data_IF_745514119008
#
_entry.id   IF_745514119008
#
_cell.length_a   1.000
_cell.length_b   1.000
_cell.length_c   1.000
_cell.angle_alpha   90.00
_cell.angle_beta   90.00
_cell.angle_gamma   90.00
#
_symmetry.space_group_name_H-M   'P 1'
#
loop_
_entity.id
_entity.type
_entity.pdbx_description
1 polymer ?
#
# COMPACT_ATOMS: atom_id res chain seq x y z
N UNK A 1 -29.85 -13.17 -53.09
CA UNK A 1 -29.83 -13.55 -54.68
C UNK A 1 -30.07 -15.25 -54.46
N UNK A 2 -30.78 -16.14 -55.00
CA UNK A 2 -30.93 -17.35 -54.88
C UNK A 2 -29.71 -18.08 -55.36
N UNK A 3 -28.96 -19.03 -54.53
CA UNK A 3 -27.80 -19.29 -55.03
C UNK A 3 -27.90 -20.86 -55.62
N UNK A 4 -28.99 -21.16 -55.65
CA UNK A 4 -29.05 -22.48 -56.62
C UNK A 4 -29.77 -22.66 -57.71
N UNK A 5 -29.92 -21.65 -58.58
CA UNK A 5 -29.85 -22.07 -59.89
C UNK A 5 -29.28 -20.97 -60.35
N UNK A 6 -27.95 -21.08 -61.32
CA UNK A 6 -26.66 -20.70 -61.77
C UNK A 6 -27.19 -19.81 -62.63
N UNK A 7 -26.83 -17.92 -62.18
CA UNK A 7 -27.08 -16.62 -61.65
C UNK A 7 -26.86 -16.69 -63.56
N UNK A 8 -27.75 -16.65 -64.26
CA UNK A 8 -27.81 -15.50 -65.02
C UNK A 8 -28.84 -14.44 -65.12
N UNK A 9 -27.89 -13.43 -65.28
CA UNK A 9 -28.50 -11.96 -64.93
C UNK A 9 -29.24 -11.56 -66.32
N UNK A 10 -30.18 -10.63 -65.56
CA UNK A 10 -31.38 -10.45 -66.83
C UNK A 10 -30.65 -9.73 -68.18
N UNK A 11 -29.50 -9.20 -67.91
CA UNK A 11 -29.22 -8.84 -69.41
C UNK A 11 -28.86 -10.53 -70.00
N UNK A 12 -28.20 -11.22 -69.50
CA UNK A 12 -28.36 -12.77 -70.05
C UNK A 12 -29.30 -13.56 -70.76
N UNK A 13 -30.47 -13.19 -69.44
CA UNK A 13 -32.02 -13.65 -70.06
C UNK A 13 -32.20 -12.93 -71.12
N UNK A 14 -32.08 -11.46 -71.69
CA UNK A 14 -32.36 -10.99 -72.48
C UNK A 14 -31.63 -11.14 -73.90
N UNK A 15 -30.58 -11.83 -73.99
CA UNK A 15 -29.36 -11.93 -75.06
C UNK A 15 -30.11 -12.90 -75.38
N UNK A 16 -30.16 -14.03 -74.35
CA UNK A 16 -30.00 -15.74 -75.17
C UNK A 16 -31.89 -15.60 -75.75
N UNK A 17 -32.59 -14.41 -75.63
CA UNK A 17 -34.39 -14.72 -75.93
C UNK A 17 -35.11 -15.41 -77.01
N UNK A 18 -34.28 -15.06 -78.18
CA UNK A 18 -34.17 -16.28 -79.40
C UNK A 18 -34.28 -17.49 -79.55
N UNK A 19 -33.26 -17.78 -78.55
CA UNK A 19 -33.02 -19.65 -78.16
C UNK A 19 -34.38 -19.89 -77.59
N UNK A 20 -34.04 -18.98 -75.97
CA UNK A 20 -35.11 -19.84 -75.10
C UNK A 20 -36.20 -19.18 -75.62
N UNK A 21 -36.77 -18.85 -76.25
CA UNK A 21 -38.14 -18.41 -77.08
C UNK A 21 -38.72 -20.00 -77.77
N UNK A 22 -37.63 -20.30 -78.81
CA UNK A 22 -37.28 -21.49 -79.32
C UNK A 22 -37.86 -22.65 -78.74
N UNK A 23 -37.00 -22.75 -77.87
CA UNK A 23 -37.03 -23.87 -77.09
C UNK A 23 -38.06 -23.90 -75.69
N UNK A 24 -38.72 -23.24 -75.17
CA UNK A 24 -40.01 -22.93 -74.75
C UNK A 24 -41.22 -23.42 -75.92
N UNK A 25 -40.96 -22.86 -77.02
CA UNK A 25 -42.39 -23.35 -78.33
C UNK A 25 -42.14 -25.21 -77.99
N UNK A 26 -40.94 -25.22 -78.61
CA UNK A 26 -41.06 -27.04 -79.03
C UNK A 26 -40.72 -27.57 -77.43
N UNK A 27 -40.47 -26.92 -76.06
CA UNK A 27 -41.04 -27.56 -74.96
C UNK A 27 -42.85 -27.82 -74.76
N UNK A 28 -43.43 -26.51 -74.94
CA UNK A 28 -44.88 -26.63 -75.10
C UNK A 28 -45.66 -27.68 -76.25
N UNK A 29 -45.09 -28.04 -77.16
CA UNK A 29 -45.27 -28.36 -78.57
C UNK A 29 -45.20 -29.82 -78.08
N UNK A 30 -44.31 -30.50 -77.58
CA UNK A 30 -43.95 -31.61 -76.33
C UNK A 30 -45.43 -32.04 -75.70
N UNK A 31 -45.42 -31.17 -74.66
CA UNK A 31 -46.20 -31.42 -73.83
C UNK A 31 -47.63 -31.51 -74.57
N UNK A 32 -48.02 -30.82 -75.34
CA UNK A 32 -49.59 -30.48 -75.84
C UNK A 32 -49.66 -32.13 -77.01
N UNK A 33 -48.31 -32.49 -77.47
CA UNK A 33 -48.80 -33.59 -78.08
C UNK A 33 -49.04 -34.91 -77.40
N UNK A 34 -47.92 -35.13 -75.95
CA UNK A 34 -48.19 -35.46 -74.82
C UNK A 34 -49.74 -35.45 -74.64
N UNK A 35 -50.40 -34.64 -74.48
CA UNK A 35 -51.63 -34.32 -73.65
C UNK A 35 -52.68 -34.80 -75.26
N UNK A 36 -52.33 -34.59 -76.44
CA UNK A 36 -53.36 -35.01 -77.38
C UNK A 36 -53.23 -37.03 -77.50
N UNK A 37 -52.03 -37.74 -77.10
CA UNK A 37 -51.66 -39.09 -77.10
C UNK A 37 -52.73 -39.44 -75.71
N UNK A 38 -52.89 -38.56 -74.71
CA UNK A 38 -53.65 -39.38 -73.61
C UNK A 38 -54.76 -40.33 -73.83
N UNK A 39 -55.52 -40.74 -72.51
CA UNK A 39 -56.87 -41.21 -72.67
C UNK A 39 -57.48 -40.43 -72.33
N UNK A 40 -57.68 -38.93 -71.83
CA UNK A 40 -58.25 -37.95 -71.32
C UNK A 40 -58.97 -37.84 -72.57
N UNK A 41 -60.64 -37.29 -71.73
CA UNK A 41 -61.95 -36.70 -72.28
C UNK A 41 -61.05 -35.83 -73.46
N UNK A 42 -62.32 -35.29 -74.45
CA UNK A 42 -61.72 -34.11 -75.40
C UNK A 42 -61.71 -32.81 -74.84
N UNK A 43 -62.78 -32.95 -74.34
CA UNK A 43 -63.12 -31.40 -73.52
C UNK A 43 -62.15 -31.26 -72.49
N UNK A 44 -61.63 -32.32 -71.54
CA UNK A 44 -59.87 -32.26 -70.85
C UNK A 44 -58.58 -31.32 -71.68
N UNK A 45 -58.69 -32.42 -72.83
CA UNK A 45 -57.15 -32.18 -73.42
C UNK A 45 -57.72 -30.90 -73.97
N UNK A 46 -58.62 -30.44 -74.53
CA UNK A 46 -59.07 -28.89 -74.99
C UNK A 46 -58.47 -27.99 -73.71
N UNK A 47 -58.69 -28.01 -72.28
CA UNK A 47 -58.47 -27.42 -71.12
C UNK A 47 -57.08 -27.42 -70.97
N UNK A 48 -56.52 -28.10 -71.29
CA UNK A 48 -54.89 -28.35 -70.87
C UNK A 48 -54.33 -27.81 -71.50
N UNK A 49 -54.08 -28.38 -72.95
CA UNK A 49 -53.69 -27.39 -74.37
C UNK A 49 -53.84 -25.49 -74.36
N UNK A 50 -55.25 -25.70 -73.78
CA UNK A 50 -55.12 -24.10 -73.82
C UNK A 50 -54.12 -23.20 -72.33
N UNK A 51 -54.75 -24.26 -71.01
CA UNK A 51 -53.89 -23.53 -70.12
C UNK A 51 -52.14 -23.83 -70.24
N UNK A 52 -51.45 -24.72 -71.23
CA UNK A 52 -50.42 -24.71 -71.61
C UNK A 52 -49.95 -23.66 -72.55
N UNK A 53 -50.54 -23.42 -73.36
CA UNK A 53 -50.58 -22.27 -74.62
C UNK A 53 -50.74 -21.25 -73.59
N UNK A 54 -51.46 -20.79 -72.80
CA UNK A 54 -51.58 -19.60 -72.21
C UNK A 54 -50.40 -19.68 -71.31
N UNK A 55 -49.50 -20.40 -70.67
CA UNK A 55 -48.46 -20.30 -69.81
C UNK A 55 -47.47 -19.70 -70.53
N UNK A 56 -47.62 -20.23 -72.13
CA UNK A 56 -46.26 -20.28 -72.68
C UNK A 56 -46.32 -18.66 -73.31
N UNK A 57 -47.67 -18.03 -73.29
CA UNK A 57 -47.71 -16.96 -74.05
C UNK A 57 -47.33 -16.01 -72.96
N UNK A 58 -47.73 -16.09 -71.59
CA UNK A 58 -47.36 -14.97 -69.97
C UNK A 58 -46.00 -15.01 -70.52
N UNK A 59 -45.05 -16.51 -70.55
CA UNK A 59 -43.66 -16.44 -70.64
C UNK A 59 -42.89 -15.60 -71.84
N UNK A 60 -43.54 -15.51 -72.94
CA UNK A 60 -42.99 -15.32 -74.41
C UNK A 60 -43.68 -13.56 -74.23
N UNK A 61 -44.32 -13.25 -73.61
CA UNK A 61 -44.81 -11.83 -73.14
C UNK A 61 -43.92 -11.08 -72.29
N UNK A 62 -42.83 -12.05 -71.48
CA UNK A 62 -42.16 -11.22 -70.09
C UNK A 62 -41.32 -9.92 -70.87
N UNK A 63 -42.01 -8.68 -70.56
CA UNK A 63 -41.45 -7.27 -70.28
C UNK A 63 -39.49 -7.06 -70.05
N UNK A 64 -39.06 -7.01 -71.24
CA UNK A 64 -37.62 -6.83 -70.81
C UNK A 64 -37.27 -5.69 -69.82
N UNK A 65 -37.89 -4.79 -70.52
CA UNK A 65 -37.78 -3.24 -69.84
C UNK A 65 -37.82 -2.98 -68.36
N UNK A 66 -39.27 -3.96 -68.35
CA UNK A 66 -39.72 -3.89 -66.51
C UNK A 66 -38.68 -4.82 -65.98
N UNK A 67 -37.91 -5.72 -66.33
CA UNK A 67 -36.75 -6.88 -65.49
C UNK A 67 -36.10 -6.05 -65.39
N UNK A 68 -35.31 -5.27 -66.36
CA UNK A 68 -33.88 -4.78 -66.28
C UNK A 68 -34.29 -2.97 -64.98
N UNK A 69 -35.76 -2.67 -65.28
CA UNK A 69 -35.94 -1.56 -64.19
C UNK A 69 -36.32 -1.63 -62.80
N UNK A 70 -36.60 -2.94 -62.53
CA UNK A 70 -36.73 -3.82 -61.46
C UNK A 70 -35.42 -4.47 -60.76
N UNK A 71 -34.21 -4.92 -61.88
CA UNK A 71 -32.76 -5.47 -61.28
C UNK A 71 -32.56 -3.61 -60.71
N UNK A 72 -32.49 -3.03 -61.72
CA UNK A 72 -31.99 -1.16 -61.01
C UNK A 72 -32.04 -1.28 -60.02
N UNK A 73 -33.74 -1.25 -59.64
CA UNK A 73 -34.26 -0.56 -58.55
C UNK A 73 -33.57 -2.08 -57.03
N UNK A 74 -33.36 -2.78 -57.15
CA UNK A 74 -33.03 -4.41 -56.38
C UNK A 74 -31.63 -3.72 -56.20
N UNK A 75 -30.77 -3.74 -57.43
CA UNK A 75 -29.42 -2.90 -57.35
C UNK A 75 -29.08 -1.96 -56.18
N UNK A 76 -29.61 -0.91 -57.02
CA UNK A 76 -29.66 0.59 -56.19
C UNK A 76 -29.85 0.66 -54.49
N UNK A 77 -31.01 -0.47 -54.15
CA UNK A 77 -31.56 -0.87 -52.43
C UNK A 77 -30.51 -1.26 -52.40
N UNK A 78 -29.92 -2.32 -52.79
CA UNK A 78 -28.44 -3.03 -52.22
C UNK A 78 -27.38 -2.11 -52.22
N UNK A 79 -27.02 -1.65 -52.90
CA UNK A 79 -26.03 -0.21 -52.75
C UNK A 79 -26.27 0.98 -51.07
N UNK A 80 -27.77 1.10 -51.48
CA UNK A 80 -27.60 1.72 -50.53
C UNK A 80 -27.83 1.79 -48.84
N UNK A 81 -28.15 0.33 -48.64
CA UNK A 81 -28.07 -0.40 -47.83
C UNK A 81 -26.25 -0.66 -47.19
N UNK A 82 -26.15 -1.16 -48.18
CA UNK A 82 -24.72 -1.08 -48.11
C UNK A 82 -24.08 -0.37 -47.43
N UNK A 83 -24.29 1.24 -48.12
CA UNK A 83 -23.57 2.25 -47.94
C UNK A 83 -23.89 2.63 -46.12
N UNK A 84 -25.35 2.88 -46.23
CA UNK A 84 -25.55 2.90 -44.55
C UNK A 84 -25.42 2.04 -43.99
N UNK A 85 -25.19 0.55 -43.82
CA UNK A 85 -24.31 -0.15 -42.97
C UNK A 85 -22.46 -0.07 -42.98
N UNK A 86 -22.47 0.64 -44.32
CA UNK A 86 -20.80 0.65 -43.93
C UNK A 86 -20.45 2.13 -43.20
N UNK A 87 -21.34 3.23 -43.44
CA UNK A 87 -21.39 4.49 -42.82
C UNK A 87 -21.56 4.39 -41.32
N UNK A 88 -22.85 3.75 -40.82
CA UNK A 88 -23.25 3.16 -39.72
C UNK A 88 -21.69 2.30 -38.81
N UNK A 89 -21.63 1.15 -39.30
CA UNK A 89 -20.47 0.66 -38.63
C UNK A 89 -18.45 1.63 -38.31
N UNK A 90 -18.75 2.27 -39.41
CA UNK A 90 -17.47 3.30 -39.63
C UNK A 90 -18.07 4.44 -38.66
N UNK A 91 -18.91 4.74 -38.13
CA UNK A 91 -19.71 5.84 -37.10
C UNK A 91 -19.28 5.19 -35.52
N UNK A 92 -20.11 3.57 -35.47
CA UNK A 92 -20.20 2.98 -34.15
C UNK A 92 -18.59 2.57 -33.71
N UNK A 93 -17.57 2.45 -35.13
CA UNK A 93 -16.11 2.56 -34.89
C UNK A 93 -15.40 3.52 -34.25
N UNK A 94 -15.59 4.36 -34.59
CA UNK A 94 -15.14 6.17 -34.67
C UNK A 94 -15.59 6.37 -33.50
N UNK A 95 -16.66 6.28 -33.00
CA UNK A 95 -17.84 6.56 -31.63
C UNK A 95 -17.13 5.64 -30.24
N UNK A 96 -16.92 4.21 -30.70
CA UNK A 96 -16.09 3.66 -29.85
C UNK A 96 -14.52 3.55 -29.73
N UNK A 97 -13.78 3.73 -30.84
CA UNK A 97 -12.61 4.65 -30.00
C UNK A 97 -12.47 5.47 -29.25
N UNK A 98 -12.95 6.66 -29.68
CA UNK A 98 -13.18 7.71 -29.28
C UNK A 98 -13.33 7.74 -27.77
N UNK A 99 -14.60 6.90 -27.47
CA UNK A 99 -14.83 6.39 -26.12
C UNK A 99 -13.39 5.58 -25.83
N UNK A 100 -12.81 4.87 -25.72
CA UNK A 100 -11.22 4.43 -25.84
C UNK A 100 -10.53 5.48 -25.20
N UNK A 101 -10.53 6.24 -25.96
CA UNK A 101 -9.22 7.52 -26.15
C UNK A 101 -9.37 8.62 -24.88
N UNK A 102 -10.68 9.00 -24.35
CA UNK A 102 -11.31 9.37 -23.49
C UNK A 102 -11.18 9.24 -22.18
N UNK A 103 -11.71 7.29 -21.98
CA UNK A 103 -11.43 6.14 -20.78
C UNK A 103 -9.85 6.22 -21.16
N UNK A 104 -8.84 6.16 -21.74
CA UNK A 104 -7.30 6.10 -21.56
C UNK A 104 -6.82 7.70 -20.65
N UNK A 105 -7.56 8.11 -22.03
CA UNK A 105 -7.06 9.76 -21.23
C UNK A 105 -7.53 10.31 -19.55
N UNK A 106 -8.40 9.52 -18.83
CA UNK A 106 -9.19 9.73 -17.76
C UNK A 106 -8.40 9.03 -16.86
N UNK A 107 -7.48 8.20 -17.23
CA UNK A 107 -6.81 7.26 -16.85
C UNK A 107 -5.23 7.74 -16.20
N UNK A 108 -4.92 8.23 -17.09
CA UNK A 108 -3.34 8.97 -17.38
C UNK A 108 -3.60 10.24 -16.32
N UNK A 109 -4.78 10.66 -16.49
CA UNK A 109 -4.81 11.98 -15.62
C UNK A 109 -5.09 11.67 -14.10
N UNK A 110 -5.94 10.79 -13.53
CA UNK A 110 -6.03 9.77 -12.68
C UNK A 110 -4.79 9.34 -11.60
N UNK A 111 -4.01 8.73 -12.54
CA UNK A 111 -2.62 7.85 -12.20
C UNK A 111 -1.38 9.61 -11.68
N UNK A 112 -1.29 10.78 -12.78
CA UNK A 112 -0.61 11.52 -12.63
C UNK A 112 -1.45 12.43 -11.29
N UNK A 113 -2.33 12.41 -11.19
CA UNK A 113 -2.74 13.34 -9.60
C UNK A 113 -2.45 12.35 -8.49
N UNK A 114 -3.13 11.22 -8.18
CA UNK A 114 -2.18 10.57 -7.40
C UNK A 114 -0.79 10.20 -7.15
N UNK A 115 -0.10 10.36 -8.12
CA UNK A 115 1.54 10.33 -7.94
C UNK A 115 1.52 11.59 -7.94
N UNK A 116 0.69 12.92 -8.49
CA UNK A 116 1.40 14.29 -8.03
C UNK A 116 1.42 14.32 -6.23
N UNK A 117 0.25 13.69 -5.73
CA UNK A 117 -0.50 13.92 -4.21
C UNK A 117 0.67 13.22 -3.64
N UNK A 118 1.66 12.17 -4.41
CA UNK A 118 2.12 10.81 -3.34
C UNK A 118 3.44 11.88 -3.69
N UNK A 119 3.66 12.51 -4.25
CA UNK A 119 4.82 13.24 -4.24
C UNK A 119 5.36 14.77 -3.15
N UNK A 120 4.19 15.44 -3.43
CA UNK A 120 3.80 16.75 -2.15
C UNK A 120 3.27 16.04 -0.97
N UNK A 121 3.21 14.32 -0.84
CA UNK A 121 3.35 13.98 0.82
C UNK A 121 4.58 13.94 1.05
N UNK A 122 5.25 12.69 0.30
CA UNK A 122 6.51 12.70 0.75
C UNK A 122 8.02 14.10 0.69
N UNK A 123 7.56 15.22 -0.29
CA UNK A 123 8.20 16.29 -0.27
C UNK A 123 7.58 17.26 1.00
N UNK A 124 6.93 16.71 2.04
CA UNK A 124 6.32 17.64 2.88
C UNK A 124 7.01 17.55 4.44
N UNK A 125 7.25 18.37 5.10
CA UNK A 125 7.95 18.54 6.42
C UNK A 125 7.04 17.43 7.48
N UNK A 126 5.68 17.58 7.38
CA UNK A 126 5.01 16.80 7.88
C UNK A 126 4.43 15.64 7.20
N UNK A 127 5.76 14.51 7.59
CA UNK A 127 5.43 12.89 7.13
C UNK A 127 3.93 12.17 8.27
N UNK A 128 2.90 12.83 8.50
CA UNK A 128 2.13 12.06 9.52
C UNK A 128 1.00 11.92 8.35
N UNK A 129 0.28 10.88 9.49
CA UNK A 129 -1.48 10.33 8.72
C UNK A 129 -1.92 10.88 8.40
N UNK A 130 -2.00 11.90 9.01
CA UNK A 130 -3.34 13.40 8.43
C UNK A 130 -2.34 14.10 7.35
N UNK A 131 -1.91 14.01 7.21
CA UNK A 131 -0.86 14.97 5.79
C UNK A 131 -0.96 14.27 4.40
N UNK A 132 -0.82 12.79 5.07
CA UNK A 132 -1.12 11.72 3.89
C UNK A 132 -2.25 12.02 3.60
N UNK A 133 -3.41 11.73 4.37
CA UNK A 133 -4.77 11.61 4.57
C UNK A 133 -5.38 12.93 3.02
N UNK A 134 -5.15 14.22 3.77
CA UNK A 134 -5.39 15.46 3.21
C UNK A 134 -4.95 15.29 1.62
N UNK A 135 -3.36 14.93 1.16
CA UNK A 135 -3.02 15.09 0.14
C UNK A 135 -3.58 14.12 -0.89
N UNK A 136 -4.30 12.45 -0.50
CA UNK A 136 -4.93 11.84 -1.29
C UNK A 136 -6.15 12.41 -1.33
N UNK A 137 -6.56 13.07 -0.51
CA UNK A 137 -8.40 13.86 -0.85
C UNK A 137 -8.77 14.64 -1.44
N UNK A 138 -7.09 15.75 -1.68
CA UNK A 138 -7.03 16.60 -2.51
C UNK A 138 -6.90 16.29 -3.71
N UNK A 139 -6.02 14.96 -4.50
CA UNK A 139 -5.41 14.37 -5.42
C UNK A 139 -6.90 13.63 -6.44
N UNK A 140 -8.04 13.15 -5.36
CA UNK A 140 -9.02 12.07 -5.74
C UNK A 140 -10.26 13.52 -6.29
N UNK A 141 -10.17 14.38 -5.42
CA UNK A 141 -10.69 15.51 -5.85
C UNK A 141 -10.61 16.58 -7.05
N UNK A 142 -9.22 16.51 -7.29
CA UNK A 142 -8.81 17.17 -8.20
C UNK A 142 -8.97 16.37 -9.93
N UNK A 143 -8.56 15.05 -9.68
CA UNK A 143 -8.94 14.10 -10.48
C UNK A 143 -10.66 14.26 -11.05
N UNK A 144 -11.42 14.17 -10.02
CA UNK A 144 -12.63 14.62 -10.42
C UNK A 144 -13.14 15.39 -11.40
N UNK A 145 -12.89 16.88 -10.71
CA UNK A 145 -12.62 18.46 -11.15
C UNK A 145 -11.93 18.51 -12.72
N UNK A 146 -11.08 17.56 -13.33
CA UNK A 146 -10.42 17.41 -14.09
C UNK A 146 -11.17 16.50 -15.11
N UNK A 147 -12.13 15.31 -15.02
CA UNK A 147 -12.79 14.76 -15.63
C UNK A 147 -14.05 15.75 -15.70
N UNK A 148 -14.61 16.29 -15.13
CA UNK A 148 -15.61 17.15 -14.84
C UNK A 148 -15.57 18.24 -16.17
N UNK A 149 -14.45 18.88 -15.76
CA UNK A 149 -14.19 19.89 -16.95
C UNK A 149 -14.04 19.03 -18.59
N UNK A 150 -13.17 18.07 -18.22
CA UNK A 150 -13.03 17.14 -19.80
C UNK A 150 -14.41 17.32 -20.51
N UNK A 151 -15.12 16.15 -19.67
CA UNK A 151 -16.85 16.03 -20.21
C UNK A 151 -17.86 17.17 -20.68
N UNK A 152 -17.34 18.59 -19.55
CA UNK A 152 -17.83 19.57 -20.28
C UNK A 152 -17.63 19.94 -21.38
N UNK A 153 -16.20 20.32 -21.53
CA UNK A 153 -15.64 20.65 -22.63
C UNK A 153 -15.65 19.38 -24.22
N UNK A 154 -15.77 18.37 -23.70
CA UNK A 154 -16.34 17.69 -25.43
C UNK A 154 -17.79 17.63 -25.42
N UNK A 155 -18.70 17.86 -24.61
CA UNK A 155 -19.92 18.14 -24.63
C UNK A 155 -20.93 19.34 -25.06
N UNK A 156 -19.81 20.48 -25.80
CA UNK A 156 -20.46 21.50 -25.99
C UNK A 156 -22.04 22.06 -26.56
N UNK A 157 -22.48 20.71 -27.05
CA UNK A 157 -24.03 20.73 -27.32
C UNK A 157 -24.90 19.87 -26.69
N UNK A 158 -25.14 18.88 -25.76
CA UNK A 158 -25.83 18.37 -25.18
C UNK A 158 -26.30 18.82 -23.48
N UNK A 159 -27.14 19.72 -23.25
CA UNK A 159 -28.02 19.64 -21.87
C UNK A 159 -27.14 19.53 -20.53
N UNK A 160 -27.64 20.63 -19.68
CA UNK A 160 -27.21 21.23 -18.81
C UNK A 160 -28.34 20.35 -17.59
N UNK A 161 -29.52 19.87 -18.00
CA UNK A 161 -30.31 18.60 -17.36
C UNK A 161 -29.49 17.04 -17.29
N UNK A 162 -28.44 16.81 -18.30
CA UNK A 162 -27.16 15.52 -18.13
C UNK A 162 -26.41 15.71 -16.82
N UNK A 163 -26.38 16.81 -16.46
CA UNK A 163 -25.28 17.17 -15.27
C UNK A 163 -25.87 16.89 -14.14
N UNK A 164 -26.88 16.94 -13.58
CA UNK A 164 -27.31 16.99 -12.27
C UNK A 164 -27.60 15.36 -11.81
N UNK A 165 -27.88 14.46 -12.48
CA UNK A 165 -28.36 13.10 -12.85
C UNK A 165 -27.24 11.71 -13.22
N UNK A 166 -26.15 12.69 -13.74
CA UNK A 166 -24.18 12.25 -13.69
C UNK A 166 -23.92 12.16 -12.57
N UNK A 167 -23.92 13.57 -12.16
CA UNK A 167 -23.34 14.51 -10.82
C UNK A 167 -23.20 13.69 -9.25
N UNK A 168 -24.58 13.12 -9.25
CA UNK A 168 -25.28 12.98 -8.19
C UNK A 168 -24.36 11.69 -7.53
N UNK A 169 -24.52 10.67 -8.35
CA UNK A 169 -23.49 9.23 -7.64
C UNK A 169 -22.09 9.40 -8.24
N UNK A 170 -21.84 10.47 -8.57
CA UNK A 170 -20.09 10.56 -8.44
C UNK A 170 -19.93 11.18 -7.07
N UNK A 171 -20.11 12.28 -6.45
CA UNK A 171 -20.35 12.90 -5.39
C UNK A 171 -20.35 12.14 -4.12
N UNK A 172 -21.02 10.84 -3.97
CA UNK A 172 -21.74 10.11 -3.18
C UNK A 172 -20.69 8.68 -3.23
N UNK A 173 -19.78 8.50 -4.95
CA UNK A 173 -18.65 8.11 -4.97
C UNK A 173 -16.83 8.23 -4.63
N UNK A 174 -17.11 9.70 -4.70
CA UNK A 174 -15.35 10.41 -4.17
C UNK A 174 -16.36 10.18 -2.40
N UNK A 175 -17.16 10.39 -1.98
CA UNK A 175 -17.72 9.88 -0.55
C UNK A 175 -17.51 8.96 0.07
N UNK A 176 -17.97 8.13 -0.12
CA UNK A 176 -17.37 6.39 0.27
C UNK A 176 -16.23 5.99 -0.24
N UNK A 177 -15.62 6.58 -1.38
CA UNK A 177 -13.84 6.31 -1.22
C UNK A 177 -13.16 6.77 -0.09
N UNK A 178 -13.31 8.42 -0.08
CA UNK A 178 -13.00 8.78 0.85
C UNK A 178 -12.93 8.43 2.38
N UNK A 179 -14.23 7.84 2.76
CA UNK A 179 -14.75 7.49 4.01
C UNK A 179 -13.73 6.28 4.28
N UNK A 180 -13.55 4.84 2.89
CA UNK A 180 -13.53 3.81 3.25
C UNK A 180 -11.63 4.27 3.59
N UNK A 181 -10.81 5.02 2.74
CA UNK A 181 -9.73 5.43 2.87
C UNK A 181 -9.20 5.96 4.51
N UNK A 182 -10.18 7.27 5.26
CA UNK A 182 -10.28 7.66 6.27
C UNK A 182 -10.63 6.02 7.65
N UNK A 183 -11.67 5.02 7.14
CA UNK A 183 -11.58 4.12 8.14
C UNK A 183 -10.66 3.01 8.19
N UNK A 184 -9.50 2.55 6.96
CA UNK A 184 -8.50 1.89 7.12
C UNK A 184 -7.67 2.71 8.15
N UNK A 185 -7.19 3.77 7.96
CA UNK A 185 -6.41 4.50 8.96
C UNK A 185 -6.89 4.71 10.16
N UNK A 186 -8.21 5.00 10.26
CA UNK A 186 -8.88 4.95 11.92
C UNK A 186 -8.27 3.50 12.65
N UNK A 187 -8.39 2.45 12.26
CA UNK A 187 -7.95 0.99 12.35
C UNK A 187 -6.34 1.48 12.92
N UNK A 188 -5.51 1.99 11.77
CA UNK A 188 -4.05 2.16 12.69
C UNK A 188 -3.77 3.27 13.57
N UNK A 189 -4.80 3.97 13.59
CA UNK A 189 -5.63 5.06 15.47
C UNK A 189 -5.65 4.34 16.34
N UNK A 190 -6.84 3.38 16.15
CA UNK A 190 -7.04 2.54 16.98
C UNK A 190 -6.28 1.58 17.46
N UNK A 191 -5.11 1.33 16.95
CA UNK A 191 -3.63 0.56 16.79
C UNK A 191 -2.91 0.96 17.47
N UNK A 192 -2.96 2.42 17.81
CA UNK A 192 -1.81 3.56 18.03
C UNK A 192 -2.16 4.00 19.44
N UNK A 193 -3.73 3.98 19.51
CA UNK A 193 -5.03 4.38 20.94
C UNK A 193 -4.82 2.79 21.88
N UNK A 194 -4.98 2.07 21.54
CA UNK A 194 -4.95 0.43 21.78
C UNK A 194 -3.60 0.56 23.17
N UNK A 195 -2.55 0.76 22.00
CA UNK A 195 -0.95 0.90 22.54
C UNK A 195 -0.92 2.03 23.75
N UNK A 196 -1.36 3.15 23.36
CA UNK A 196 -1.02 4.12 24.54
C UNK A 196 -1.57 4.34 25.61
N UNK A 197 -3.16 3.23 25.54
CA UNK A 197 -4.21 3.28 26.60
C UNK A 197 -2.87 3.00 28.04
N UNK A 198 -3.37 3.95 28.95
CA UNK A 198 -2.77 3.44 30.21
C UNK A 198 -3.64 2.31 30.97
N UNK A 199 -4.66 2.00 30.43
CA UNK A 199 -5.13 0.34 31.19
C UNK A 199 -4.18 -0.62 30.22
N UNK A 200 -3.71 -0.74 29.43
CA UNK A 200 -3.00 -1.60 28.85
C UNK A 200 -1.35 -1.44 29.24
N UNK A 201 -0.71 -0.73 30.20
CA UNK A 201 0.57 -0.61 30.56
C UNK A 201 0.86 -2.12 31.49
N UNK A 202 0.08 -2.47 31.73
CA UNK A 202 0.68 -4.25 32.80
C UNK A 202 1.01 -5.34 31.34
N UNK A 203 0.27 -5.04 30.46
CA UNK A 203 0.50 -5.89 29.07
C UNK A 203 1.84 -6.13 28.91
N UNK A 204 2.64 -6.81 28.60
CA UNK A 204 3.90 -6.86 27.82
C UNK A 204 3.86 -6.87 26.64
N UNK A 205 5.44 -6.00 26.12
CA UNK A 205 5.13 -5.43 24.94
C UNK A 205 5.70 -6.01 23.44
N UNK A 206 5.57 -7.75 23.69
CA UNK A 206 5.85 -8.55 22.82
C UNK A 206 3.91 -8.91 22.22
N UNK A 207 3.06 -8.63 23.33
CA UNK A 207 1.82 -8.99 23.62
C UNK A 207 0.90 -7.40 22.72
N UNK A 208 1.73 -6.38 23.49
CA UNK A 208 1.31 -5.61 22.74
C UNK A 208 1.18 -5.23 21.05
N UNK A 209 2.53 -5.49 20.63
CA UNK A 209 2.79 -5.43 19.22
C UNK A 209 1.62 -6.43 18.41
N UNK A 210 1.73 -7.61 18.98
CA UNK A 210 0.94 -8.86 18.54
C UNK A 210 -0.30 -7.89 18.14
N UNK A 211 -1.45 -7.19 19.25
CA UNK A 211 -2.75 -7.03 19.10
C UNK A 211 -2.52 -5.63 18.00
N UNK A 212 -1.23 -4.86 18.05
CA UNK A 212 -1.41 -3.63 16.87
C UNK A 212 -1.35 -4.45 16.08
N UNK A 213 -0.16 -5.38 15.41
CA UNK A 213 -0.51 -6.08 14.06
C UNK A 213 -1.52 -6.68 13.70
N UNK A 214 -2.65 -7.41 14.89
CA UNK A 214 -3.83 -7.98 14.37
C UNK A 214 -5.08 -6.84 13.97
N UNK A 215 -4.64 -5.45 14.76
CA UNK A 215 -6.16 -4.60 14.11
C UNK A 215 -5.68 -3.78 13.06
N UNK A 216 -4.17 -3.69 13.10
CA UNK A 216 -3.63 -2.92 11.59
C UNK A 216 -3.80 -4.20 10.60
N UNK A 217 -3.68 -5.38 10.27
CA UNK A 217 -4.19 -6.20 9.58
C UNK A 217 -5.42 -6.72 9.16
N UNK A 218 -6.15 -6.48 10.56
CA UNK A 218 -7.68 -6.99 10.38
C UNK A 218 -8.43 -5.25 9.76
N UNK A 219 -7.85 -4.10 9.67
CA UNK A 219 -7.95 -2.95 9.05
C UNK A 219 -7.70 -2.97 7.61
N UNK A 220 -6.64 -3.30 7.50
CA UNK A 220 -5.75 -3.67 6.23
C UNK A 220 -6.54 -4.71 5.36
N UNK A 221 -7.06 -6.37 6.16
CA UNK A 221 -7.71 -7.44 4.84
C UNK A 221 -9.32 -6.80 5.09
N UNK A 222 -9.59 -6.40 6.16
CA UNK A 222 -11.18 -6.34 6.22
C UNK A 222 -11.86 -5.45 5.49
N UNK A 223 -11.24 -4.20 4.84
CA UNK A 223 -11.88 -3.28 4.49
C UNK A 223 -11.25 -2.73 3.01
N UNK A 224 -10.00 -2.46 2.99
CA UNK A 224 -9.14 -1.79 1.71
C UNK A 224 -9.11 -2.37 0.59
N UNK A 225 -9.31 -3.42 -0.44
CA UNK A 225 -9.15 -3.93 -1.68
C UNK A 225 -10.01 -4.11 -2.26
N UNK A 226 -11.07 -5.04 -1.95
CA UNK A 226 -12.82 -5.97 -2.52
C UNK A 226 -13.42 -4.28 -2.51
N UNK A 227 -13.50 -3.69 -1.49
CA UNK A 227 -14.63 -2.09 -1.47
C UNK A 227 -13.99 -1.22 -2.21
N UNK A 228 -13.01 -0.73 -2.11
CA UNK A 228 -12.12 0.24 -2.82
C UNK A 228 -12.52 -0.21 -4.36
N UNK A 229 -12.09 -1.41 -4.95
CA UNK A 229 -12.15 -1.45 -5.86
C UNK A 229 -13.67 -1.73 -6.41
N UNK A 230 -14.43 -2.11 -5.98
CA UNK A 230 -15.96 -2.08 -6.35
C UNK A 230 -16.94 -0.55 -6.34
N UNK A 231 -16.41 0.09 -5.21
CA UNK A 231 -16.53 1.56 -5.39
C UNK A 231 -15.88 2.29 -6.46
N UNK A 232 -14.45 2.16 -6.66
CA UNK A 232 -13.98 2.86 -7.63
C UNK A 232 -14.64 2.14 -9.27
N UNK A 233 -15.46 0.56 -9.27
CA UNK A 233 -15.56 0.40 -10.74
C UNK A 233 -17.19 0.60 -11.16
N UNK A 234 -17.91 1.18 -9.56
CA UNK A 234 -19.25 1.48 -10.09
C UNK A 234 -18.97 3.04 -10.39
N UNK A 235 -18.17 3.63 -9.34
CA UNK A 235 -17.84 5.07 -9.80
C UNK A 235 -17.41 5.19 -10.81
N UNK A 236 -16.57 4.88 -11.41
CA UNK A 236 -15.74 5.39 -12.92
C UNK A 236 -16.43 4.84 -13.90
N UNK A 237 -17.20 3.63 -13.77
CA UNK A 237 -18.45 3.24 -14.69
C UNK A 237 -19.56 4.28 -14.88
N UNK A 238 -19.82 5.09 -13.34
CA UNK A 238 -20.70 5.83 -13.96
C UNK A 238 -20.65 7.10 -14.62
N UNK A 239 -19.45 7.64 -14.39
CA UNK A 239 -18.77 8.49 -15.21
C UNK A 239 -18.36 8.52 -16.61
N UNK A 240 -17.67 7.34 -16.82
CA UNK A 240 -17.46 7.53 -18.00
C UNK A 240 -17.49 5.70 -18.36
N UNK A 241 -18.91 5.73 -18.61
CA UNK A 241 -19.03 4.18 -19.16
C UNK A 241 -17.87 3.41 -19.83
N UNK A 242 -17.75 4.35 -21.35
CA UNK A 242 -16.56 3.81 -21.67
C UNK A 242 -15.71 2.81 -20.93
N UNK A 243 -15.12 3.27 -19.56
CA UNK A 243 -14.23 2.49 -18.64
C UNK A 243 -14.88 0.83 -18.58
N UNK A 244 -15.94 0.93 -18.67
CA UNK A 244 -16.69 -0.23 -18.01
C UNK A 244 -17.01 -1.88 -19.31
N UNK A 245 -17.07 -0.87 -20.22
CA UNK A 245 -17.40 -1.37 -21.25
C UNK A 245 -15.81 -2.11 -22.51
N UNK A 246 -14.92 -1.69 -21.49
CA UNK A 246 -13.40 -2.22 -21.86
C UNK A 246 -13.00 -3.22 -21.28
N UNK A 247 -13.05 -4.32 -21.37
CA UNK A 247 -12.97 -5.50 -20.65
C UNK A 247 -11.21 -5.44 -21.34
N UNK A 248 -10.71 -5.91 -20.41
CA UNK A 248 -9.30 -6.76 -20.43
C UNK A 248 -9.55 -8.30 -19.71
N UNK A 249 -8.81 -9.21 -21.28
CA UNK A 249 -9.46 -10.40 -20.48
C UNK A 249 -8.53 -11.00 -19.09
N UNK A 250 -8.88 -11.50 -18.06
CA UNK A 250 -8.56 -12.47 -16.85
C UNK A 250 -8.43 -11.12 -15.88
N UNK A 251 -8.63 -9.89 -16.05
CA UNK A 251 -8.43 -8.67 -15.25
C UNK A 251 -9.99 -7.72 -14.96
N UNK A 252 -10.61 -8.19 -16.26
CA UNK A 252 -12.01 -7.53 -15.78
C UNK A 252 -12.03 -5.58 -16.63
N UNK A 253 -12.94 -5.61 -16.28
CA UNK A 253 -12.94 -3.79 -16.79
C UNK A 253 -12.23 -2.76 -16.55
N UNK A 254 -11.66 -2.04 -17.33
CA UNK A 254 -10.59 -1.14 -16.53
C UNK A 254 -10.87 -0.30 -15.65
N UNK A 255 -12.35 0.13 -14.98
CA UNK A 255 -12.41 0.52 -14.08
C UNK A 255 -12.07 -0.37 -12.50
N UNK A 256 -12.44 -1.46 -13.09
CA UNK A 256 -11.98 -2.58 -11.67
C UNK A 256 -10.72 -2.76 -11.61
N UNK A 257 -9.53 -2.58 -12.69
CA UNK A 257 -7.98 -2.73 -12.50
C UNK A 257 -7.26 -1.54 -12.09
N UNK A 258 -8.00 -0.08 -12.25
CA UNK A 258 -7.63 1.16 -11.67
C UNK A 258 -8.32 0.66 -10.19
N UNK A 259 -9.91 0.48 -9.54
CA UNK A 259 -10.00 -0.15 -8.81
C UNK A 259 -8.87 -0.79 -7.70
N UNK A 260 -8.27 -1.88 -8.26
CA UNK A 260 -7.53 -2.77 -7.67
C UNK A 260 -5.90 -1.66 -7.50
N UNK A 261 -5.54 -0.89 -8.59
CA UNK A 261 -4.20 -0.36 -8.83
C UNK A 261 -4.53 1.24 -7.75
N UNK A 262 -5.36 1.67 -7.36
CA UNK A 262 -5.59 2.61 -5.93
C UNK A 262 -5.60 1.96 -4.76
N UNK A 263 -6.93 0.47 -4.78
CA UNK A 263 -6.47 -0.43 -3.18
C UNK A 263 -5.40 -0.21 -3.10
N UNK A 264 -4.38 -0.93 -4.40
CA UNK A 264 -3.14 -1.15 -3.49
C UNK A 264 -2.17 -0.01 -3.08
N UNK A 265 -2.36 1.39 -3.91
CA UNK A 265 -1.20 2.45 -3.76
C UNK A 265 -1.86 2.71 -2.20
N UNK A 266 -3.14 2.88 -2.18
CA UNK A 266 -3.59 3.20 -0.70
C UNK A 266 -3.47 2.24 0.46
N UNK A 267 -2.88 1.20 -0.18
CA UNK A 267 -2.89 -0.34 1.18
C UNK A 267 -1.66 -0.24 1.41
N UNK A 268 -0.82 0.14 0.49
CA UNK A 268 0.76 0.15 0.24
C UNK A 268 1.36 1.01 1.31
N UNK A 269 0.71 2.38 1.37
CA UNK A 269 1.42 3.42 2.15
C UNK A 269 0.78 3.45 3.71
N UNK A 270 -0.68 3.16 3.37
CA UNK A 270 -1.00 3.12 4.94
C UNK A 270 -0.20 1.57 5.76
N UNK A 271 0.12 0.40 4.71
CA UNK A 271 0.85 -0.91 5.40
C UNK A 271 2.25 0.31 5.89
N UNK A 272 2.94 1.03 4.72
CA UNK A 272 4.52 1.72 5.12
C UNK A 272 4.37 2.51 6.59
N UNK A 273 3.20 3.44 6.45
CA UNK A 273 3.08 4.20 7.60
C UNK A 273 3.18 3.37 8.95
N UNK A 274 2.25 2.16 8.82
CA UNK A 274 2.03 1.41 10.00
C UNK A 274 3.41 0.58 10.84
N UNK A 275 3.60 -0.10 9.31
CA UNK A 275 5.67 -0.89 9.80
C UNK A 275 6.17 0.21 10.57
N UNK A 276 6.87 1.44 10.01
CA UNK A 276 7.39 2.42 10.32
C UNK A 276 7.10 2.88 11.99
N UNK A 277 5.98 2.80 12.30
CA UNK A 277 5.34 3.22 13.45
C UNK A 277 5.74 2.29 14.42
N UNK A 278 5.55 0.86 13.95
CA UNK A 278 5.76 -0.38 14.97
C UNK A 278 7.65 -0.80 15.19
N UNK A 279 8.46 0.23 13.97
CA UNK A 279 9.71 0.18 13.89
C UNK A 279 10.59 1.23 15.37
N UNK A 280 9.66 2.38 15.04
CA UNK A 280 10.00 3.51 16.37
C UNK A 280 9.46 3.08 17.66
N UNK A 281 8.45 1.95 17.52
CA UNK A 281 8.14 1.06 19.21
C UNK A 281 8.84 0.34 19.43
N UNK A 282 9.38 -0.33 18.67
CA UNK A 282 10.38 -1.34 19.09
C UNK A 282 11.71 -0.46 19.28
N UNK A 283 12.11 0.08 18.49
CA UNK A 283 13.57 1.35 18.92
C UNK A 283 13.46 1.96 20.15
N UNK A 284 12.19 2.65 20.29
CA UNK A 284 12.61 2.75 21.99
C UNK A 284 12.23 1.65 22.82
N UNK A 285 12.02 0.70 22.63
CA UNK A 285 11.79 -0.74 24.12
C UNK A 285 13.27 -0.65 24.17
N UNK A 286 14.06 -1.01 23.25
CA UNK A 286 15.34 -1.45 23.30
C UNK A 286 16.01 -0.39 23.82
N UNK A 287 16.33 1.22 23.80
CA UNK A 287 16.68 2.01 24.15
C UNK A 287 16.52 1.88 25.54
N UNK A 288 14.81 1.81 26.08
CA UNK A 288 14.58 1.42 27.74
C UNK A 288 15.40 0.45 27.97
N UNK A 289 15.04 -0.65 27.34
CA UNK A 289 15.98 -1.90 28.10
C UNK A 289 17.53 -1.48 28.28
N UNK A 290 18.39 -1.38 27.42
CA UNK A 290 19.78 -1.11 27.35
C UNK A 290 19.61 -0.06 28.41
N UNK A 291 19.23 1.18 28.78
CA UNK A 291 19.20 1.93 29.59
C UNK A 291 18.94 1.55 31.24
N UNK A 292 17.87 0.76 30.95
CA UNK A 292 17.80 -0.38 32.52
C UNK A 292 19.29 -0.66 33.10
N UNK A 293 19.38 -1.67 31.86
CA UNK A 293 20.84 -2.58 32.19
C UNK A 293 22.08 -2.20 32.39
N UNK A 294 22.12 -0.70 31.62
CA UNK A 294 23.42 0.00 32.25
C UNK A 294 23.09 0.68 33.51
N UNK A 295 21.74 1.27 33.79
CA UNK A 295 21.68 1.38 35.45
C UNK A 295 21.78 0.70 36.43
N UNK A 296 21.54 -0.34 36.56
CA UNK A 296 21.92 -2.11 37.01
C UNK A 296 22.90 -2.17 36.93
N UNK A 297 23.80 -2.24 35.92
CA UNK A 297 25.41 -2.63 35.98
C UNK A 297 25.72 -1.02 36.50
N UNK A 298 25.88 -0.36 36.60
CA UNK A 298 26.18 1.41 37.21
C UNK A 298 25.77 1.00 38.57
N UNK A 299 24.65 0.47 39.18
CA UNK A 299 24.62 0.04 40.59
C UNK A 299 25.18 -0.76 41.22
N UNK A 300 25.91 -2.01 40.69
CA UNK A 300 26.46 -3.16 41.21
C UNK A 300 28.28 -2.84 41.13
N UNK A 301 28.34 -1.56 39.80
CA UNK A 301 29.66 -0.78 40.33
C UNK A 301 29.71 -0.07 41.40
N UNK A 302 28.96 0.78 41.64
CA UNK A 302 28.65 1.57 42.83
C UNK A 302 28.74 0.49 44.19
N UNK A 303 28.10 -0.48 44.00
CA UNK A 303 28.41 -1.48 45.44
C UNK A 303 29.81 -2.34 45.29
N UNK A 304 30.31 -2.25 44.67
CA UNK A 304 32.07 -2.98 44.43
C UNK A 304 32.80 -1.67 44.83
N UNK A 305 32.67 -0.35 44.56
CA UNK A 305 33.69 0.86 44.83
C UNK A 305 32.77 0.69 46.53
N UNK A 306 31.99 0.90 46.69
CA UNK A 306 31.67 1.09 48.66
C UNK A 306 32.09 0.11 49.19
N UNK A 307 32.46 -1.37 48.95
CA UNK A 307 33.08 -2.33 49.28
C UNK A 307 34.57 -2.48 49.64
N UNK A 308 35.17 -1.94 48.61
CA UNK A 308 36.69 -1.57 48.13
C UNK A 308 36.68 -0.12 49.41
N UNK A 309 36.04 1.16 49.26
CA UNK A 309 36.20 1.93 49.94
C UNK A 309 36.56 1.25 51.83
N UNK A 310 35.10 1.04 52.04
CA UNK A 310 35.52 0.40 53.43
C UNK A 310 36.08 -0.94 54.06
N UNK A 311 36.78 -1.65 52.73
CA UNK A 311 38.41 -2.09 53.15
C UNK A 311 39.75 -1.29 52.71
N UNK A 312 39.72 -0.40 52.46
CA UNK A 312 40.64 0.71 51.98
C UNK A 312 40.67 1.20 53.65
N UNK A 313 39.19 1.78 54.18
CA UNK A 313 39.08 2.65 55.50
C UNK A 313 39.93 1.75 56.67
N UNK A 314 39.30 0.62 56.52
CA UNK A 314 39.84 -0.60 57.22
C UNK A 314 41.28 -0.79 57.82
N UNK A 315 41.87 -0.58 56.42
CA UNK A 315 43.49 -1.01 56.39
C UNK A 315 44.11 0.31 56.91
N UNK A 316 43.30 1.73 56.80
CA UNK A 316 44.24 2.47 56.94
C UNK A 316 43.72 2.48 58.71
N UNK A 317 42.68 2.33 59.24
CA UNK A 317 42.84 2.07 60.56
C UNK A 317 43.57 1.06 61.35
N UNK A 318 43.27 0.02 60.98
CA UNK A 318 44.99 -1.56 61.27
C UNK A 318 46.43 -0.73 61.16
N UNK A 319 46.43 0.37 59.63
CA UNK A 319 47.69 0.37 59.79
C UNK A 319 48.01 1.51 60.59
N UNK A 320 47.18 2.14 61.20
CA UNK A 320 47.39 3.60 62.29
C UNK A 320 47.61 2.61 63.50
N UNK A 321 46.53 1.97 64.26
CA UNK A 321 47.00 0.93 65.05
C UNK A 321 48.07 0.33 65.32
N UNK A 322 48.34 -0.32 63.67
CA UNK A 322 50.17 -1.00 63.93
C UNK A 322 51.14 -0.15 63.95
N UNK A 323 51.00 1.32 63.68
CA UNK A 323 52.18 2.44 64.02
C UNK A 323 51.93 2.76 65.54
N UNK A 324 50.88 2.78 65.89
CA UNK A 324 50.89 3.62 66.96
C UNK A 324 51.51 2.22 68.06
N UNK A 325 51.03 1.07 68.34
CA UNK A 325 51.91 0.51 69.05
C UNK A 325 53.21 -0.01 68.55
N UNK A 326 53.66 0.30 67.58
CA UNK A 326 55.39 -0.29 67.27
C UNK A 326 55.75 1.34 68.01
N UNK A 327 55.16 2.52 67.82
CA UNK A 327 56.27 3.75 68.44
C UNK A 327 55.83 3.60 69.75
N UNK A 328 54.78 2.90 70.74
CA UNK A 328 55.01 2.87 71.78
C UNK A 328 55.91 1.95 72.04
N UNK A 329 55.89 0.76 71.76
CA UNK A 329 57.22 -0.14 71.90
C UNK A 329 58.30 0.17 71.98
N UNK A 330 58.87 1.30 70.65
CA UNK A 330 60.17 2.10 70.62
C UNK A 330 60.03 2.91 71.63
N UNK A 331 59.43 3.47 72.01
CA UNK A 331 59.41 4.36 72.98
C UNK A 331 59.78 3.73 74.15
N UNK A 332 58.83 2.85 74.79
CA UNK A 332 59.24 1.69 76.19
C UNK A 332 60.73 1.16 76.10
N UNK A 333 61.07 0.46 74.91
CA UNK A 333 62.58 -0.09 74.21
C UNK A 333 63.68 0.73 74.54
N UNK A 334 63.54 1.93 74.27
CA UNK A 334 64.55 3.22 74.28
C UNK A 334 64.24 4.10 75.82
N UNK A 335 63.51 4.02 76.78
CA UNK A 335 63.41 4.30 77.83
C UNK A 335 64.01 3.08 79.09
N UNK A 336 64.08 2.30 78.59
CA UNK A 336 64.30 0.85 79.25
C UNK A 336 66.14 0.83 78.74
N UNK A 337 66.23 0.95 77.99
CA UNK A 337 67.99 1.43 77.26
C UNK A 337 68.61 2.64 77.97
N UNK A 338 68.13 3.64 78.29
CA UNK A 338 68.34 4.80 78.44
C UNK A 338 68.77 4.37 80.28
N UNK A 339 67.83 3.47 80.53
CA UNK A 339 67.65 3.54 82.17
C UNK A 339 68.98 2.22 82.70
N UNK A 340 68.50 1.73 81.83
CA UNK A 340 69.94 0.69 81.68
C UNK A 340 71.18 0.80 81.90
N UNK A 341 71.32 2.40 80.51
CA UNK A 341 73.08 2.84 80.12
C UNK A 341 73.19 3.43 81.81
N UNK A 342 71.89 3.93 81.74
CA UNK A 342 72.11 5.84 82.83
C UNK A 342 72.46 4.57 84.20
N UNK A 343 71.89 3.22 84.85
CA UNK A 343 72.06 2.57 85.62
C UNK A 343 73.48 1.92 85.62
N UNK A 344 74.15 1.40 84.69
CA UNK A 344 75.46 1.27 84.19
C UNK A 344 76.45 2.77 84.46
N UNK A 345 76.23 3.81 84.15
CA UNK A 345 76.98 4.18 84.27
C UNK A 345 77.41 5.33 85.86
N UNK A 346 76.18 5.16 86.83
CA UNK A 346 76.15 5.63 87.82
C UNK A 346 76.67 4.53 88.97
N UNK A 347 76.34 3.17 88.41
CA UNK A 347 76.57 1.94 89.81
C UNK A 347 77.95 1.64 89.18
N UNK A 348 78.63 2.03 87.93
CA UNK A 348 79.99 1.47 87.92
C UNK A 348 80.75 2.63 88.97
N UNK A 349 80.42 4.09 88.95
CA UNK A 349 81.14 4.51 90.01
C UNK A 349 81.09 4.39 91.63
N UNK A 350 80.00 3.87 91.91
CA UNK A 350 79.89 3.55 93.69
C UNK A 350 81.12 2.03 94.19
N UNK A 351 81.53 1.61 93.19
CA UNK A 351 82.43 0.58 93.52
C UNK A 351 84.13 1.06 93.50
N UNK A 352 83.99 2.37 92.93
CA UNK A 352 85.40 2.69 92.94
C UNK A 352 86.18 3.98 93.25
N UNK A 353 85.13 4.40 94.45
CA UNK A 353 85.25 5.39 94.96
C UNK A 353 84.89 5.69 96.73
N UNK A 354 85.17 4.36 97.57
CA UNK A 354 85.08 4.92 98.88
C UNK A 354 86.05 5.95 99.72
N UNK A 355 85.83 6.86 99.22
CA UNK A 355 86.54 7.60 100.18
C UNK A 355 86.54 9.32 99.62
N UNK A 356 85.88 10.07 100.21
CA UNK A 356 85.67 11.44 100.43
C UNK A 356 84.51 12.17 100.20
N UNK A 357 83.75 12.52 101.25
CA UNK A 357 82.56 13.39 101.44
C UNK A 357 82.52 14.88 101.12
N UNK A 358 81.65 15.23 100.26
CA UNK A 358 81.01 16.56 100.31
C UNK A 358 81.01 17.41 98.98
N UNK A 359 79.39 17.53 98.57
CA UNK A 359 78.67 18.35 97.49
C UNK A 359 78.21 16.98 96.73
N UNK A 360 76.56 16.86 97.13
CA UNK A 360 75.70 16.35 96.06
C UNK A 360 74.23 16.33 96.24
N UNK A 361 74.33 18.00 96.33
CA UNK A 361 72.77 18.82 96.67
C UNK A 361 72.18 19.03 95.43
N UNK A 362 73.06 19.06 94.30
CA UNK A 362 72.87 18.99 92.92
C UNK A 362 72.31 17.61 92.23
N UNK A 363 72.63 16.77 92.74
CA UNK A 363 72.32 15.30 91.31
C UNK A 363 71.57 15.05 91.64
N UNK A 364 70.34 14.94 93.20
CA UNK A 364 69.43 14.16 93.43
C UNK A 364 68.12 15.06 92.48
N UNK A 365 68.01 16.66 92.57
CA UNK A 365 67.17 17.47 91.65
C UNK A 365 66.81 17.09 90.33
N UNK A 366 68.79 16.97 89.67
CA UNK A 366 68.37 16.42 88.31
C UNK A 366 67.72 14.83 87.83
N UNK A 367 68.31 14.29 89.27
CA UNK A 367 67.31 12.87 89.24
C UNK A 367 65.76 12.56 89.15
N UNK A 368 65.73 14.02 89.84
CA UNK A 368 63.93 13.71 89.82
C UNK A 368 63.35 14.76 88.85
N UNK A 369 64.22 15.24 88.08
CA UNK A 369 63.76 15.97 87.24
C UNK A 369 64.08 15.32 85.63
N UNK A 370 64.99 14.34 85.65
CA UNK A 370 65.28 13.38 84.57
C UNK A 370 64.05 12.19 84.59
N UNK A 371 63.88 11.46 85.88
CA UNK A 371 62.40 10.92 86.22
C UNK A 371 61.32 11.22 85.46
N UNK A 372 60.89 11.84 85.99
CA UNK A 372 59.60 12.80 85.81
C UNK A 372 59.62 13.52 84.51
N UNK A 373 60.58 13.60 83.47
CA UNK A 373 60.75 13.57 81.84
C UNK A 373 60.66 12.15 81.47
N UNK A 374 61.21 11.43 82.29
CA UNK A 374 61.33 9.51 81.88
C UNK A 374 59.53 9.45 81.97
N UNK A 375 59.01 9.60 82.95
CA UNK A 375 56.92 9.61 83.05
C UNK A 375 56.54 10.25 82.37
N UNK A 376 56.92 11.27 81.39
CA UNK A 376 56.22 12.06 80.80
C UNK A 376 56.54 11.57 79.56
N UNK A 377 57.97 10.95 78.92
CA UNK A 377 58.02 10.20 78.07
C UNK A 377 57.02 8.63 77.98
N UNK A 378 57.01 8.05 78.96
CA UNK A 378 55.83 6.86 78.67
C UNK A 378 54.34 7.13 79.13
N UNK A 379 54.02 8.12 78.74
CA UNK A 379 52.75 8.23 79.14
C UNK A 379 51.87 9.36 78.16
N UNK A 380 52.76 9.43 76.92
CA UNK A 380 52.36 9.88 75.76
C UNK A 380 52.79 9.05 74.23
#
# INVERSE_FOLDING_TARGET
MNKSKGEKTNKEYILKRKEREKDLIKVNERANKKIENSNLSDLEKKSRIEKNNKKLQDKLNADSDKMLETQKKAENAIKKDVAVGAVKQVGEKAGKDALKVMAISALFTLLKEIMNGLVRFFKSKKKSMDNFLSEMKNSIKGFFEKILNFIQTGVSNFIGTIVSEIFGPIVSTIRKLASVIKQSVSSVSEAIHYLLDKKNRNISFPIKIMQVGKIIIVGLTGIAALELSEIIEKGLGTILPALSLIQIPLLGSLANIIGIFMGAVVSGIIGAIAINLIERMIKRQYEMEITDKKIDKSNEILGLQHKIINLNENKVVETKERMSTNIKERHRQTANYIKNTFNKIFNKKIDTNKNEVSKENSNRDKFDEINSLLDELMLK
#
